data_IF_984889146583
#
_entry.id   IF_984889146583
#
_cell.length_a   1.000
_cell.length_b   1.000
_cell.length_c   1.000
_cell.angle_alpha   90.00
_cell.angle_beta   90.00
_cell.angle_gamma   90.00
#
_symmetry.space_group_name_H-M   'P 1'
#
loop_
_entity.id
_entity.type
_entity.pdbx_description
1 polymer ?
#
# COMPACT_ATOMS: atom_id res chain seq x y z
N UNK A 1 15.07 -7.02 -6.63
CA UNK A 1 13.77 -6.85 -8.32
C UNK A 1 13.00 -5.96 -8.41
N UNK A 2 11.86 -6.83 -7.43
CA UNK A 2 10.66 -6.05 -7.41
C UNK A 2 10.32 -4.41 -6.97
N UNK A 3 10.95 -4.05 -6.12
CA UNK A 3 10.95 -2.98 -5.81
C UNK A 3 11.64 -2.23 -6.94
N UNK A 4 12.63 -2.38 -7.58
CA UNK A 4 13.59 -1.51 -8.34
C UNK A 4 12.79 -1.92 -9.92
N UNK A 5 11.91 -2.51 -10.48
CA UNK A 5 10.55 -2.68 -11.44
C UNK A 5 10.01 -1.70 -11.09
N UNK A 6 9.43 -1.76 -9.73
CA UNK A 6 8.21 -0.90 -9.27
C UNK A 6 8.62 0.58 -9.49
N UNK A 7 9.84 1.07 -8.95
CA UNK A 7 10.12 2.42 -9.36
C UNK A 7 10.77 2.70 -10.50
N UNK A 8 11.17 1.67 -11.62
CA UNK A 8 11.13 2.73 -12.46
C UNK A 8 9.83 2.61 -13.01
N UNK A 9 8.70 1.33 -13.41
CA UNK A 9 7.55 2.03 -13.87
C UNK A 9 6.45 3.28 -13.27
N UNK A 10 6.93 3.78 -11.89
CA UNK A 10 6.33 5.01 -11.54
C UNK A 10 7.26 6.13 -12.25
N UNK A 11 8.26 6.21 -12.41
CA UNK A 11 9.00 6.77 -13.01
C UNK A 11 8.67 7.53 -14.16
N UNK A 12 8.30 6.40 -15.16
CA UNK A 12 7.87 6.68 -16.41
C UNK A 12 6.21 7.52 -16.30
N UNK A 13 6.11 7.74 -15.13
CA UNK A 13 4.78 8.21 -14.79
C UNK A 13 4.64 9.91 -14.19
N UNK A 14 6.16 10.41 -13.94
CA UNK A 14 6.39 11.08 -13.31
C UNK A 14 6.97 10.70 -11.74
N UNK A 15 6.55 9.75 -11.41
CA UNK A 15 7.06 9.26 -9.86
C UNK A 15 7.29 8.76 -9.45
N UNK A 16 8.93 9.88 -8.91
CA UNK A 16 9.74 9.37 -8.18
C UNK A 16 9.88 8.79 -7.01
N UNK A 17 9.73 7.45 -6.51
CA UNK A 17 10.19 7.18 -5.04
C UNK A 17 11.63 7.36 -4.15
N UNK A 18 11.56 7.88 -3.19
CA UNK A 18 12.70 8.30 -2.51
C UNK A 18 12.98 6.45 -1.95
N UNK A 19 14.42 6.42 -1.42
CA UNK A 19 14.55 5.42 -0.79
C UNK A 19 13.95 4.68 0.81
N UNK A 20 13.44 5.59 1.41
CA UNK A 20 12.33 5.62 2.28
C UNK A 20 11.19 4.85 1.68
N UNK A 21 10.61 5.47 0.50
CA UNK A 21 9.72 4.55 0.41
C UNK A 21 9.81 3.18 -0.98
N UNK A 22 10.63 2.85 -1.21
CA UNK A 22 11.09 1.66 -1.75
C UNK A 22 11.28 1.12 -0.16
N UNK A 23 11.82 0.93 0.87
CA UNK A 23 12.09 0.57 1.99
C UNK A 23 10.75 -0.24 2.31
N UNK A 24 9.35 0.66 2.81
CA UNK A 24 8.20 0.76 2.73
C UNK A 24 7.89 -0.45 1.95
N UNK A 25 7.87 -0.41 0.73
CA UNK A 25 7.63 -1.40 -0.12
C UNK A 25 7.93 -2.45 0.36
N UNK A 26 9.10 -2.69 0.30
CA UNK A 26 9.95 -4.09 0.81
C UNK A 26 9.23 -4.82 2.15
N UNK A 27 8.95 -3.44 3.34
CA UNK A 27 8.78 -3.98 4.30
C UNK A 27 6.93 -4.45 4.41
N UNK A 28 6.25 -3.46 3.54
CA UNK A 28 5.09 -4.11 3.39
C UNK A 28 4.71 -5.99 2.76
N UNK A 29 5.80 -5.57 1.70
CA UNK A 29 5.69 -7.05 1.23
C UNK A 29 6.14 -8.64 1.96
N UNK A 30 6.92 -8.00 2.71
CA UNK A 30 7.38 -9.45 3.79
C UNK A 30 6.36 -9.24 4.91
N UNK A 31 5.48 -8.39 4.93
CA UNK A 31 4.54 -8.78 6.67
C UNK A 31 3.38 -8.69 5.65
N UNK A 32 3.54 -8.94 4.21
CA UNK A 32 2.35 -9.34 3.75
C UNK A 32 2.42 -10.29 4.01
N UNK A 33 3.37 -11.49 3.18
CA UNK A 33 3.72 -12.78 3.52
C UNK A 33 3.99 -13.36 4.51
N UNK A 34 4.17 -12.51 5.58
CA UNK A 34 3.89 -13.08 6.89
C UNK A 34 2.94 -13.25 7.35
N UNK A 35 2.06 -12.38 7.58
CA UNK A 35 0.40 -12.22 8.14
C UNK A 35 -0.90 -12.78 7.39
N UNK A 36 -0.17 -13.17 5.67
CA UNK A 36 -1.17 -14.26 5.02
C UNK A 36 -0.88 -15.49 5.74
N UNK A 37 0.05 -16.18 6.33
CA UNK A 37 0.05 -17.10 6.56
C UNK A 37 -0.83 -17.83 7.52
N UNK A 38 -1.43 -16.39 8.40
CA UNK A 38 -2.50 -16.66 9.40
C UNK A 38 -3.17 -16.19 8.96
N UNK A 39 -3.55 -15.54 8.16
CA UNK A 39 -4.85 -15.15 8.01
C UNK A 39 -5.45 -14.77 6.79
N UNK A 40 -5.15 -15.35 5.98
CA UNK A 40 -5.52 -15.25 4.10
C UNK A 40 -5.81 -13.73 3.46
N UNK A 41 -5.29 -12.74 3.66
CA UNK A 41 -5.10 -11.36 3.31
C UNK A 41 -5.13 -11.52 1.96
N UNK A 42 -4.16 -12.52 1.28
CA UNK A 42 -4.34 -12.61 -0.23
C UNK A 42 -3.72 -13.46 -0.97
N UNK A 43 -4.51 -13.89 -2.11
CA UNK A 43 -4.34 -15.21 -2.38
C UNK A 43 -2.93 -15.04 -3.29
N UNK A 44 -2.34 -14.25 -3.56
CA UNK A 44 -0.71 -13.50 -4.45
C UNK A 44 0.21 -13.00 -3.48
N UNK A 45 0.75 -14.08 -3.45
CA UNK A 45 2.42 -14.18 -2.36
C UNK A 45 3.67 -13.94 -3.06
N UNK A 46 3.64 -13.84 -4.87
CA UNK A 46 4.62 -14.12 -5.10
C UNK A 46 4.99 -12.70 -5.19
N UNK A 47 6.50 -12.83 -4.90
CA UNK A 47 6.63 -11.08 -5.13
C UNK A 47 6.49 -10.22 -6.15
N UNK A 48 6.92 -10.76 -7.22
CA UNK A 48 6.62 -9.87 -8.17
C UNK A 48 5.30 -9.61 -9.24
N UNK A 49 4.36 -10.63 -8.52
CA UNK A 49 2.98 -10.56 -8.91
C UNK A 49 2.07 -9.63 -8.16
N UNK A 50 2.84 -9.70 -6.42
CA UNK A 50 2.29 -8.41 -5.83
C UNK A 50 2.50 -7.42 -6.02
N UNK A 51 3.84 -6.62 -6.69
CA UNK A 51 4.35 -5.80 -7.05
C UNK A 51 2.97 -5.49 -8.13
N UNK A 52 2.89 -6.02 -9.26
CA UNK A 52 2.74 -6.02 -10.38
C UNK A 52 0.84 -5.68 -10.22
N UNK A 53 0.56 -6.70 -9.49
CA UNK A 53 -0.80 -6.49 -9.26
C UNK A 53 -1.58 -5.57 -7.83
N UNK A 54 -0.84 -5.51 -6.91
CA UNK A 54 -1.69 -5.27 -5.84
C UNK A 54 -0.68 -3.74 -5.79
N UNK A 55 0.61 -3.47 -5.76
CA UNK A 55 1.03 -2.45 -5.43
C UNK A 55 0.79 -1.22 -6.59
N UNK A 56 1.57 -1.60 -8.03
CA UNK A 56 1.28 -0.90 -8.92
C UNK A 56 -0.06 -0.61 -9.29
N UNK A 57 -0.95 -1.41 -9.27
CA UNK A 57 -2.32 -1.31 -9.98
C UNK A 57 -2.79 -0.55 -9.10
N UNK A 58 -2.56 -0.59 -7.79
CA UNK A 58 -3.33 0.87 -6.69
C UNK A 58 -2.74 2.21 -6.75
N UNK A 59 -1.46 1.95 -7.62
CA UNK A 59 -1.39 3.45 -7.77
C UNK A 59 -1.79 3.85 -8.91
N UNK A 60 -1.92 3.31 -9.56
CA UNK A 60 -2.50 3.65 -11.45
C UNK A 60 -4.05 4.77 -11.52
N UNK A 61 -4.72 5.07 -10.38
CA UNK A 61 -5.61 5.78 -9.81
C UNK A 61 -4.67 7.87 -10.51
N UNK A 62 -3.77 7.38 -9.63
CA UNK A 62 -2.66 8.50 -9.60
C UNK A 62 -2.39 9.24 -10.74
N UNK A 63 -2.34 8.47 -12.04
CA UNK A 63 -1.76 8.68 -13.02
C UNK A 63 -3.16 9.58 -14.09
N UNK A 64 -4.56 9.24 -13.99
CA UNK A 64 -5.58 10.25 -14.23
C UNK A 64 -6.12 11.25 -13.41
N UNK A 65 -5.80 11.03 -11.38
CA UNK A 65 -6.18 12.28 -11.42
C UNK A 65 -5.35 12.38 -10.02
N UNK A 66 -5.31 14.10 -9.70
CA UNK A 66 -4.10 14.48 -8.95
C UNK A 66 -4.35 13.71 -7.36
N UNK A 67 -3.29 13.31 -7.00
CA UNK A 67 -3.28 12.78 -5.77
C UNK A 67 -2.18 13.74 -4.52
N UNK A 68 -1.92 14.58 -5.20
CA UNK A 68 -1.02 15.44 -4.78
C UNK A 68 -1.31 16.43 -3.51
N UNK A 69 -1.16 16.70 -2.38
CA UNK A 69 -1.69 17.53 -1.65
C UNK A 69 -2.79 16.90 -0.52
N UNK A 70 -3.06 17.92 0.17
CA UNK A 70 -4.62 17.20 1.35
C UNK A 70 -5.16 16.75 0.46
N UNK A 71 -5.48 15.25 0.26
CA UNK A 71 -6.93 14.71 -0.65
C UNK A 71 -6.97 13.82 1.04
N UNK A 72 -8.41 13.52 0.65
CA UNK A 72 -8.62 12.46 1.93
C UNK A 72 -8.97 11.50 0.80
N UNK A 73 -8.76 10.34 1.46
CA UNK A 73 -9.75 9.17 1.02
C UNK A 73 -10.03 8.73 1.75
N UNK A 74 -11.32 7.32 1.51
CA UNK A 74 -12.02 6.27 2.65
C UNK A 74 -12.06 5.09 1.90
N UNK A 75 -11.23 4.00 2.31
CA UNK A 75 -11.54 2.67 1.84
C UNK A 75 -12.38 1.68 2.48
N UNK A 76 -12.86 0.83 1.53
CA UNK A 76 -14.24 0.19 2.73
C UNK A 76 -13.79 -0.98 1.96
N UNK A 77 -13.66 -1.85 3.32
CA UNK A 77 -13.01 -3.17 2.79
C UNK A 77 -11.66 -3.53 2.10
N UNK A 78 -10.69 -2.97 2.66
CA UNK A 78 -9.58 -2.56 2.36
C UNK A 78 -8.77 -4.06 2.28
N UNK A 79 -9.41 -5.04 3.39
CA UNK A 79 -8.38 -5.85 3.46
C UNK A 79 -6.95 -6.11 3.54
N UNK A 80 -5.78 -6.46 2.79
CA UNK A 80 -4.90 -6.35 2.95
C UNK A 80 -4.30 -5.08 2.48
N UNK A 81 -4.89 -3.76 2.65
CA UNK A 81 -4.46 -2.20 2.58
C UNK A 81 -4.81 -1.95 0.98
N UNK A 82 -5.58 -2.41 -0.54
CA UNK A 82 -5.41 -1.98 -1.34
C UNK A 82 -6.70 -1.26 -1.29
N UNK A 83 -6.84 -0.43 -2.01
CA UNK A 83 -5.39 0.77 -2.82
C UNK A 83 -5.16 1.53 -1.56
N UNK A 84 -5.23 1.87 -0.66
CA UNK A 84 -5.33 3.09 0.17
C UNK A 84 -3.47 3.27 0.53
N UNK A 85 -3.06 1.86 0.84
CA UNK A 85 -1.89 1.66 1.75
C UNK A 85 -0.81 2.25 0.74
N UNK A 86 -0.73 1.98 -0.84
CA UNK A 86 0.54 1.96 -1.89
C UNK A 86 0.10 3.56 -2.04
N UNK A 87 -0.79 3.94 -2.32
CA UNK A 87 -1.31 5.61 -2.62
C UNK A 87 -0.59 6.18 -1.20
N UNK A 88 -0.98 5.84 -0.42
CA UNK A 88 -0.32 6.84 0.64
C UNK A 88 0.91 6.60 0.92
N UNK A 89 1.60 5.71 0.71
CA UNK A 89 3.02 5.73 0.70
C UNK A 89 3.73 6.41 -0.68
N UNK A 90 3.20 6.38 -1.57
CA UNK A 90 3.40 6.72 -2.62
C UNK A 90 2.92 8.69 -2.58
N UNK A 91 1.74 9.21 -1.60
CA UNK A 91 1.21 10.40 -1.68
C UNK A 91 1.36 10.54 0.10
N UNK A 92 2.56 10.83 0.68
CA UNK A 92 2.43 10.68 1.97
C UNK A 92 1.70 11.68 2.91
N UNK A 93 1.12 12.52 2.38
CA UNK A 93 -0.27 13.45 2.52
C UNK A 93 -1.33 13.50 2.58
N UNK A 94 -1.69 12.35 2.38
CA UNK A 94 -3.12 11.42 2.10
C UNK A 94 -3.18 11.08 2.98
N UNK A 95 -4.77 11.70 3.46
CA UNK A 95 -5.20 11.09 4.82
C UNK A 95 -6.51 10.32 4.42
N UNK A 96 -5.86 8.69 4.82
CA UNK A 96 -6.54 7.41 4.27
C UNK A 96 -7.48 7.09 5.97
N UNK A 97 -8.74 7.15 5.76
CA UNK A 97 -9.75 6.31 6.67
C UNK A 97 -10.25 4.88 6.12
N UNK A 98 -9.76 3.89 6.69
CA UNK A 98 -10.02 2.09 6.34
C UNK A 98 -11.29 1.93 7.48
N UNK A 99 -12.15 1.44 6.61
CA UNK A 99 -13.44 1.14 7.32
C UNK A 99 -13.26 -0.63 7.13
N UNK A 100 -13.49 -1.19 8.33
CA UNK A 100 -13.31 -3.13 7.75
C UNK A 100 -14.09 -3.63 8.87
N UNK A 101 -14.85 -4.85 8.50
CA UNK A 101 -15.65 -4.92 9.22
C UNK A 101 -14.43 -6.05 10.63
N UNK A 102 -13.48 -6.68 9.69
CA UNK A 102 -12.93 -7.78 10.18
C UNK A 102 -11.51 -7.27 11.01
N UNK A 103 -11.97 -7.57 12.45
CA UNK A 103 -11.04 -7.16 13.38
C UNK A 103 -9.76 -7.40 13.20
N UNK A 104 -8.95 -8.71 12.74
CA UNK A 104 -8.54 -9.29 12.17
C UNK A 104 -7.32 -8.87 10.99
N UNK A 105 -8.02 -7.99 10.43
CA UNK A 105 -7.65 -7.10 9.02
C UNK A 105 -7.56 -5.50 9.35
N UNK A 106 -7.92 -5.21 11.04
CA UNK A 106 -7.58 -4.35 11.37
C UNK A 106 -6.40 -4.25 12.03
N UNK A 107 -5.97 -5.31 12.74
CA UNK A 107 -4.75 -5.34 13.49
C UNK A 107 -3.15 -5.69 12.60
N UNK A 108 -3.88 -6.90 11.54
CA UNK A 108 -2.77 -6.04 10.28
C UNK A 108 -2.57 -4.75 10.15
N UNK A 109 -3.45 -4.10 9.79
CA UNK A 109 -2.98 -2.55 9.03
C UNK A 109 -2.71 -1.77 9.91
N UNK A 110 -3.15 -1.99 10.88
CA UNK A 110 -2.26 -0.90 12.02
C UNK A 110 -0.97 -1.33 12.28
N UNK A 111 -0.44 -3.15 12.37
CA UNK A 111 0.91 -3.04 12.73
C UNK A 111 1.82 -3.04 11.52
N UNK A 112 0.83 -3.05 10.12
CA UNK A 112 1.70 -2.40 9.44
C UNK A 112 1.95 -0.85 9.08
N UNK A 113 0.93 -0.08 9.47
CA UNK A 113 0.74 1.44 9.66
C UNK A 113 1.91 1.85 10.63
N UNK A 114 1.90 0.99 11.63
CA UNK A 114 3.02 1.62 12.21
C UNK A 114 5.10 1.12 12.11
N UNK A 115 4.70 -0.08 11.53
CA UNK A 115 6.30 -0.41 11.15
C UNK A 115 6.65 0.57 9.84
N UNK A 116 5.42 1.09 8.92
CA UNK A 116 6.24 1.98 7.71
C UNK A 116 5.67 3.60 7.90
N UNK A 117 5.64 3.85 9.36
CA UNK A 117 5.34 4.86 10.06
C UNK A 117 4.71 6.04 9.18
N UNK A 118 3.33 5.33 8.71
CA UNK A 118 1.87 5.92 8.43
C UNK A 118 1.02 6.26 9.31
N UNK A 119 0.39 7.13 9.00
CA UNK A 119 -0.85 7.79 9.68
C UNK A 119 -2.08 7.01 9.25
N UNK A 120 -3.33 6.45 10.03
CA UNK A 120 -4.02 5.66 9.11
C UNK A 120 -5.30 6.14 10.33
N UNK A 121 -6.36 6.91 10.29
CA UNK A 121 -7.59 6.51 10.83
C UNK A 121 -8.46 5.50 10.46
N UNK A 122 -8.75 4.33 11.49
CA UNK A 122 -9.38 3.04 10.90
C UNK A 122 -10.71 3.07 12.16
N UNK A 123 -11.92 3.05 11.08
CA UNK A 123 -13.32 3.00 11.92
C UNK A 123 -13.73 1.63 12.21
#
# INVERSE_FOLDING_TARGET
>A
MSVEWLSKKLSEHGIELSETQKEQFQTYYQLLVEWNEKMNLTSITEEHVVYLKHFYDSITPSFYYDFDGELSICDVGAGAGFPSIPLKIVFPELKVTIVDSLNKRIQFLNHLAAELGLSLIHI
#
